data_IF_609997191630
#
_entry.id   IF_609997191630
#
_cell.length_a   1.000
_cell.length_b   1.000
_cell.length_c   1.000
_cell.angle_alpha   90.00
_cell.angle_beta   90.00
_cell.angle_gamma   90.00
#
_symmetry.space_group_name_H-M   'P 1'
#
loop_
_entity.id
_entity.type
_entity.pdbx_description
1 polymer ?
#
# COMPACT_ATOMS: atom_id res chain seq x y z
N UNK A 1 -16.13 -16.32 14.28
CA UNK A 1 -15.30 -15.39 12.96
C UNK A 1 -15.56 -15.66 11.61
N UNK A 2 -16.07 -15.03 10.98
CA UNK A 2 -16.78 -15.17 9.87
C UNK A 2 -15.01 -15.77 8.55
N UNK A 3 -15.33 -15.82 7.34
CA UNK A 3 -13.93 -15.59 6.12
C UNK A 3 -13.64 -14.71 6.53
N UNK A 4 -14.24 -13.53 5.77
CA UNK A 4 -13.73 -12.11 5.91
C UNK A 4 -12.82 -12.04 6.70
N UNK A 5 -13.45 -11.72 8.19
CA UNK A 5 -12.99 -11.39 9.58
C UNK A 5 -11.45 -11.95 9.83
N UNK A 6 -11.63 -13.20 9.15
CA UNK A 6 -10.14 -13.59 9.62
C UNK A 6 -9.14 -13.51 8.22
N UNK A 7 -9.95 -12.90 7.68
CA UNK A 7 -8.92 -12.51 6.43
C UNK A 7 -8.09 -10.94 6.82
N UNK A 8 -9.13 -10.03 7.12
CA UNK A 8 -8.54 -8.84 7.91
C UNK A 8 -7.42 -8.89 9.18
N UNK A 9 -7.88 -10.39 9.87
CA UNK A 9 -7.11 -10.33 11.10
C UNK A 9 -5.27 -10.70 10.10
N UNK A 10 -5.37 -11.30 9.02
CA UNK A 10 -4.11 -11.60 8.51
C UNK A 10 -3.45 -11.41 7.79
N UNK A 11 -4.40 -9.67 7.15
CA UNK A 11 -3.83 -8.43 6.80
C UNK A 11 -3.46 -7.78 8.11
N UNK A 12 -3.76 -7.69 8.87
CA UNK A 12 -3.11 -7.26 10.32
C UNK A 12 -1.69 -7.42 10.32
N UNK A 13 -2.01 -9.10 11.04
CA UNK A 13 -0.59 -9.90 11.38
C UNK A 13 0.68 -9.85 10.18
N UNK A 14 0.15 -9.74 9.06
CA UNK A 14 1.01 -9.68 7.89
C UNK A 14 1.75 -8.12 8.40
N UNK A 15 0.84 -7.02 8.09
CA UNK A 15 0.90 -5.39 8.27
C UNK A 15 2.11 -5.32 9.47
N UNK A 16 1.54 -5.78 10.61
CA UNK A 16 2.41 -6.22 12.12
C UNK A 16 3.77 -6.35 11.74
N UNK A 17 4.23 -7.67 11.55
CA UNK A 17 5.35 -8.31 11.04
C UNK A 17 5.98 -7.58 9.87
N UNK A 18 5.46 -6.61 8.79
CA UNK A 18 6.30 -5.52 7.75
C UNK A 18 6.55 -4.40 8.54
N UNK A 19 5.26 -3.74 9.44
CA UNK A 19 6.41 -2.67 10.41
C UNK A 19 7.42 -3.17 11.08
N UNK A 20 7.64 -4.57 12.09
CA UNK A 20 8.50 -4.40 12.79
C UNK A 20 9.70 -4.19 11.85
N UNK A 21 9.83 -5.41 10.28
CA UNK A 21 10.77 -5.04 9.72
C UNK A 21 11.58 -3.63 9.37
N UNK A 22 10.47 -3.06 9.08
CA UNK A 22 10.90 -1.17 8.67
C UNK A 22 11.56 -0.86 9.46
N UNK A 23 11.09 -0.90 10.96
CA UNK A 23 11.79 -0.44 11.93
C UNK A 23 13.22 -0.92 12.49
N UNK A 24 13.42 -2.06 11.81
CA UNK A 24 14.54 -2.38 11.85
C UNK A 24 15.61 -1.73 10.37
N UNK A 25 14.40 -1.11 9.51
CA UNK A 25 15.54 -0.41 8.53
C UNK A 25 15.79 -1.28 7.28
N UNK A 26 14.75 -2.63 6.76
CA UNK A 26 14.87 -3.00 6.01
C UNK A 26 13.44 -2.28 5.26
N UNK A 27 13.92 -2.07 3.61
CA UNK A 27 13.33 -2.15 2.77
C UNK A 27 11.85 -3.23 2.76
N UNK A 28 10.61 -2.39 1.99
CA UNK A 28 9.52 -3.41 2.27
C UNK A 28 9.64 -4.00 1.12
N UNK A 29 9.46 -5.75 1.20
CA UNK A 29 8.69 -6.75 -0.32
C UNK A 29 7.22 -5.90 -0.81
N UNK A 30 7.64 -6.76 -1.43
CA UNK A 30 5.80 -6.69 -2.31
C UNK A 30 4.89 -7.17 -1.14
N UNK A 31 4.82 -8.02 -0.94
CA UNK A 31 3.96 -8.55 0.12
C UNK A 31 3.37 -7.69 1.78
N UNK A 32 4.56 -7.11 1.97
CA UNK A 32 4.76 -6.46 3.60
C UNK A 32 4.25 -4.73 2.96
N UNK A 33 4.58 -4.07 1.33
CA UNK A 33 3.49 -2.77 1.54
C UNK A 33 2.83 -3.23 1.25
N UNK A 34 1.86 -4.14 0.43
CA UNK A 34 0.63 -4.11 0.44
C UNK A 34 -0.20 -4.61 1.67
N UNK A 35 0.65 -5.47 2.38
CA UNK A 35 -0.53 -5.20 4.24
C UNK A 35 -0.18 -4.33 4.87
N UNK A 36 0.84 -3.34 4.72
CA UNK A 36 0.35 -2.05 5.73
C UNK A 36 -0.06 -1.27 4.72
N UNK A 37 -0.33 -1.02 3.72
CA UNK A 37 -1.61 -0.16 2.81
C UNK A 37 -2.99 -0.40 2.99
N UNK A 38 -2.78 -1.40 3.16
CA UNK A 38 -4.17 -2.46 3.75
C UNK A 38 -4.62 -2.51 4.47
N UNK A 39 -3.68 -2.55 5.49
CA UNK A 39 -4.11 -2.00 7.20
C UNK A 39 -4.52 -1.11 7.44
N UNK A 40 -4.09 0.32 6.96
CA UNK A 40 -4.10 1.66 7.14
C UNK A 40 -5.36 1.77 6.91
N UNK A 41 -6.08 1.47 5.74
CA UNK A 41 -7.07 1.79 4.73
C UNK A 41 -8.01 0.98 5.64
N UNK A 42 -7.76 -0.49 6.30
CA UNK A 42 -8.81 -1.16 7.26
C UNK A 42 -8.97 -0.23 8.64
N UNK A 43 -7.94 -0.01 9.12
CA UNK A 43 -8.27 1.24 10.17
C UNK A 43 -8.41 2.75 10.06
N UNK A 44 -8.22 3.42 9.10
CA UNK A 44 -8.67 4.22 8.10
C UNK A 44 -10.34 4.26 8.21
N UNK A 45 -11.02 3.51 7.34
CA UNK A 45 -12.68 3.02 7.50
C UNK A 45 -12.92 2.77 8.88
N UNK A 46 -12.48 2.06 9.86
CA UNK A 46 -12.98 1.83 11.17
C UNK A 46 -13.08 2.94 11.80
N UNK A 47 -12.31 3.56 11.89
CA UNK A 47 -12.36 5.25 12.71
C UNK A 47 -13.33 5.93 11.77
N UNK A 48 -14.26 5.49 11.00
CA UNK A 48 -14.88 6.55 10.24
C UNK A 48 -14.74 7.45 9.25
N UNK A 49 -13.35 7.40 8.63
CA UNK A 49 -13.24 8.10 7.36
C UNK A 49 -13.80 7.86 6.10
N UNK A 50 -14.50 8.91 5.42
CA UNK A 50 -15.07 9.00 4.39
C UNK A 50 -14.24 7.97 3.11
N UNK A 51 -15.24 7.81 2.48
CA UNK A 51 -14.01 7.20 1.17
C UNK A 51 -13.02 7.10 0.41
N UNK A 52 -12.94 8.57 0.19
CA UNK A 52 -12.09 9.49 -0.14
C UNK A 52 -10.86 9.71 0.93
N UNK A 53 -10.95 9.99 1.94
CA UNK A 53 -9.78 10.30 2.77
C UNK A 53 -9.48 8.51 3.00
N UNK A 54 -10.34 7.54 2.91
CA UNK A 54 -9.40 5.93 3.08
C UNK A 54 -8.91 5.80 1.44
N UNK A 55 -9.25 5.86 0.43
CA UNK A 55 -8.37 6.36 -1.01
C UNK A 55 -7.12 6.88 -0.41
N UNK A 56 -7.23 8.29 -0.23
CA UNK A 56 -6.07 9.01 0.31
C UNK A 56 -4.55 8.23 1.53
N UNK A 57 -5.74 8.05 2.50
CA UNK A 57 -4.89 6.89 3.18
C UNK A 57 -3.97 6.16 2.42
N UNK A 58 -4.44 5.07 1.72
CA UNK A 58 -3.50 4.13 0.96
C UNK A 58 -2.50 4.68 -0.07
N UNK A 59 -2.47 6.08 -0.67
CA UNK A 59 -1.57 6.40 -1.88
C UNK A 59 -0.46 7.06 -0.83
N UNK A 60 -0.70 7.39 1.06
CA UNK A 60 -0.08 8.09 1.80
C UNK A 60 1.28 7.75 2.28
N UNK A 61 1.29 6.19 2.77
CA UNK A 61 1.68 5.56 3.95
C UNK A 61 3.19 5.46 3.18
N UNK A 62 3.41 4.59 2.23
CA UNK A 62 4.81 4.51 1.55
C UNK A 62 4.91 5.07 0.41
N UNK A 63 6.68 5.60 0.16
CA UNK A 63 7.17 5.90 -0.84
C UNK A 63 8.00 5.01 -1.28
N UNK A 64 8.54 5.57 -2.56
CA UNK A 64 9.89 4.23 -3.52
C UNK A 64 11.25 4.30 -2.27
N UNK A 65 10.81 5.27 -1.85
CA UNK A 65 12.20 4.99 -0.78
C UNK A 65 12.14 3.57 0.62
N UNK A 66 11.02 3.49 1.10
CA UNK A 66 10.30 2.74 1.62
C UNK A 66 10.63 1.00 1.53
N UNK A 67 10.33 0.75 -0.13
CA UNK A 67 10.56 -0.47 -0.74
C UNK A 67 11.09 -0.83 -1.68
N UNK A 68 11.93 -1.91 -1.95
CA UNK A 68 12.61 -2.84 -2.72
C UNK A 68 12.45 -2.12 -3.97
N UNK A 69 13.44 -2.35 -4.68
CA UNK A 69 13.50 -1.77 -6.54
C UNK A 69 12.29 -2.30 -6.99
N UNK A 70 11.44 -1.92 -7.82
CA UNK A 70 10.64 -2.48 -8.80
C UNK A 70 9.34 -3.00 -8.19
N UNK A 71 8.86 -2.69 -6.29
CA UNK A 71 7.66 -2.63 -5.60
C UNK A 71 6.83 -1.73 -6.14
N UNK A 72 6.81 -0.59 -6.25
CA UNK A 72 6.06 0.38 -7.05
C UNK A 72 5.00 -0.06 -7.70
N UNK A 73 5.74 -0.79 -9.08
CA UNK A 73 5.20 -1.23 -10.38
C UNK A 73 4.40 -2.60 -10.09
N UNK A 74 4.65 -3.19 -9.25
CA UNK A 74 4.51 -4.57 -8.99
C UNK A 74 2.85 -4.04 -7.67
N UNK A 75 2.53 -3.19 -7.21
CA UNK A 75 1.67 -2.57 -6.47
C UNK A 75 1.10 -1.60 -7.07
N UNK A 76 0.92 -1.72 -8.34
CA UNK A 76 0.21 -0.12 -9.02
C UNK A 76 -1.06 0.13 -8.74
N UNK A 77 -1.74 -1.27 -8.44
CA UNK A 77 -2.83 -0.90 -8.22
C UNK A 77 -3.85 -1.82 -6.70
N UNK A 78 -4.60 -1.04 -5.97
CA UNK A 78 -4.74 -2.32 -4.65
C UNK A 78 -6.34 -2.10 -4.95
N UNK A 79 -7.03 -2.97 -4.94
CA UNK A 79 -8.11 -3.30 -4.53
C UNK A 79 -8.89 -3.54 -3.18
N UNK A 80 -9.61 -3.32 -2.67
CA UNK A 80 -9.96 -3.92 -1.26
C UNK A 80 -11.00 -3.45 -0.52
N UNK A 81 -12.26 -4.62 -0.04
CA UNK A 81 -13.11 -4.33 1.07
C UNK A 81 -12.91 -4.01 2.07
N UNK A 82 -13.37 -2.50 2.51
CA UNK A 82 -13.68 -1.79 4.26
C UNK A 82 -14.65 -2.25 4.36
N UNK A 83 -15.34 -2.27 5.34
CA UNK A 83 -16.07 -1.73 6.08
C UNK A 83 -16.39 -0.64 6.79
N UNK A 84 -17.39 0.21 6.29
CA UNK A 84 -17.62 1.73 6.58
C UNK A 84 -18.72 1.39 7.66
N UNK A 85 -19.41 2.99 8.35
CA UNK A 85 -20.33 2.64 9.17
C UNK A 85 -21.60 2.83 8.51
N UNK A 86 -21.80 2.31 7.66
CA UNK A 86 -23.38 2.74 6.45
C UNK A 86 -23.00 0.93 5.56
N UNK A 87 -21.77 0.13 6.12
CA UNK A 87 -21.36 -1.14 5.67
C UNK A 87 -20.29 -1.44 4.17
N UNK A 88 -20.01 -2.59 4.12
CA UNK A 88 -18.96 -3.01 3.07
C UNK A 88 -18.73 -2.16 1.81
N UNK A 89 -17.80 -1.63 1.60
CA UNK A 89 -17.67 -1.18 0.24
C UNK A 89 -15.98 -1.20 -0.57
N UNK A 90 -16.23 -1.69 -1.69
CA UNK A 90 -14.75 -2.05 -2.24
C UNK A 90 -14.06 -1.01 -2.82
N UNK A 91 -13.01 -0.21 -2.06
CA UNK A 91 -11.84 0.77 -3.00
C UNK A 91 -11.37 -0.02 -4.41
N UNK A 92 -10.72 0.98 -5.05
CA UNK A 92 -9.72 0.93 -5.88
C UNK A 92 -9.04 2.04 -5.69
N UNK A 93 -7.58 1.66 -5.30
CA UNK A 93 -6.40 2.37 -5.13
C UNK A 93 -5.29 2.62 -6.22
N UNK A 94 -5.23 3.45 -6.83
CA UNK A 94 -4.10 3.61 -8.26
C UNK A 94 -2.69 4.17 -7.43
N UNK A 95 -2.05 3.78 -8.25
CA UNK A 95 -0.29 4.64 -7.25
C UNK A 95 -0.45 4.40 -5.86
N UNK A 96 -0.10 3.31 -5.00
CA UNK A 96 -0.42 3.80 -3.91
C UNK A 96 0.87 4.01 -3.26
N UNK A 97 1.90 3.51 -3.72
CA UNK A 97 3.44 3.93 -3.44
C UNK A 97 3.60 5.08 -3.96
N UNK A 98 4.10 6.03 -3.07
CA UNK A 98 4.75 7.48 -4.03
C UNK A 98 5.79 7.48 -4.39
N UNK A 99 6.42 8.81 -4.95
CA UNK A 99 7.75 8.79 -4.99
C UNK A 99 8.76 9.01 -4.27
N UNK A 100 9.88 8.31 -4.12
CA UNK A 100 11.10 8.51 -3.17
C UNK A 100 11.47 10.06 -3.46
N UNK A 101 12.64 10.21 -2.51
CA UNK A 101 13.06 11.62 -2.50
C UNK A 101 13.85 11.69 -3.77
N UNK A 102 14.65 10.70 -4.14
CA UNK A 102 15.18 10.42 -5.68
C UNK A 102 14.40 9.97 -6.42
N UNK A 103 13.73 11.00 -7.31
CA UNK A 103 12.61 11.30 -8.42
C UNK A 103 13.11 10.21 -9.60
N UNK A 104 12.64 9.53 -10.48
CA UNK A 104 13.38 8.71 -11.39
C UNK A 104 14.69 9.28 -12.05
N UNK A 105 15.53 8.60 -12.11
CA UNK A 105 16.45 9.01 -12.85
C UNK A 105 15.97 8.60 -14.20
N UNK A 106 15.19 9.50 -15.01
CA UNK A 106 15.31 9.17 -16.72
C UNK A 106 17.15 8.57 -17.30
N UNK A 107 17.16 7.30 -17.31
CA UNK A 107 18.23 7.07 -18.50
C UNK A 107 18.07 7.32 -19.01
N UNK A 108 18.49 8.67 -19.98
CA UNK A 108 18.75 9.42 -20.87
C UNK A 108 19.54 8.06 -22.03
N UNK A 109 18.79 8.04 -22.81
CA UNK A 109 19.93 7.89 -23.89
C UNK A 109 21.43 6.94 -24.43
N UNK A 110 20.78 5.76 -25.32
CA UNK A 110 21.68 5.54 -26.25
C UNK A 110 20.55 5.43 -28.08
N UNK A 111 20.15 6.22 -28.66
CA UNK A 111 19.73 6.69 -30.12
C UNK A 111 21.17 5.27 -30.81
N UNK A 112 20.97 4.28 -31.10
CA UNK A 112 21.35 3.40 -31.92
C UNK A 112 21.43 3.83 -33.58
N UNK A 113 22.15 5.29 -33.94
CA UNK A 113 22.28 6.00 -34.90
C UNK A 113 22.66 4.77 -36.51
N UNK A 114 21.27 4.95 -37.10
CA UNK A 114 21.76 4.52 -38.35
C UNK A 114 22.97 5.11 -39.28
#
# INVERSE_FOLDING_TARGET
>A
MTPTELDRLTIFTAAELARRRRARGWKLTHPEALAIICDEMHEAARGGAPYEEVVRVGQSILTADDVLDGVPELVATVKIECLFGDGMRILHVEGPIGPGRSGPTSKGERDEAR
#
